data_IF_355548436965
#
_entry.id   IF_355548436965
#
_cell.length_a   1.000
_cell.length_b   1.000
_cell.length_c   1.000
_cell.angle_alpha   90.00
_cell.angle_beta   90.00
_cell.angle_gamma   90.00
#
_symmetry.space_group_name_H-M   'P 1'
#
loop_
_entity.id
_entity.type
_entity.pdbx_description
1 polymer ?
#
# COMPACT_ATOMS: atom_id res chain seq x y z
N UNK A 1 58.75 14.46 37.89
CA UNK A 1 58.05 14.18 38.02
C UNK A 1 57.24 13.67 36.98
N UNK A 2 56.48 12.02 37.48
CA UNK A 2 56.17 11.26 36.63
C UNK A 2 54.30 11.97 36.45
N UNK A 3 53.33 12.07 35.23
CA UNK A 3 52.14 12.03 34.89
C UNK A 3 51.66 11.48 33.69
N UNK A 4 51.65 9.77 33.55
CA UNK A 4 50.73 9.23 33.36
C UNK A 4 49.21 9.39 32.26
N UNK A 5 49.60 8.30 30.99
CA UNK A 5 48.48 8.35 30.55
C UNK A 5 47.26 9.35 30.76
N UNK A 6 46.44 8.96 29.53
CA UNK A 6 45.66 8.51 28.94
C UNK A 6 45.72 8.39 27.41
N UNK A 7 45.83 7.28 26.20
CA UNK A 7 44.82 7.40 25.32
C UNK A 7 43.35 7.06 25.14
N UNK A 8 42.46 7.64 25.01
CA UNK A 8 40.98 7.08 24.86
C UNK A 8 40.38 7.36 23.26
N UNK A 9 40.96 6.29 22.43
CA UNK A 9 40.60 5.75 21.43
C UNK A 9 38.57 5.44 21.39
N UNK A 10 37.97 6.65 21.24
CA UNK A 10 36.93 6.62 21.28
C UNK A 10 36.09 5.22 19.86
N UNK A 11 36.33 4.42 19.82
CA UNK A 11 35.38 3.20 19.02
C UNK A 11 33.76 3.88 18.61
N UNK A 12 33.10 4.40 18.25
CA UNK A 12 31.59 4.53 17.96
C UNK A 12 31.53 3.51 17.07
N UNK A 13 30.78 2.38 18.08
CA UNK A 13 30.06 1.37 16.94
C UNK A 13 28.78 1.88 16.29
N UNK A 14 28.79 1.94 14.78
CA UNK A 14 27.85 2.90 14.28
C UNK A 14 26.68 1.37 14.12
N UNK A 15 25.95 1.00 15.23
CA UNK A 15 24.62 0.12 15.15
C UNK A 15 24.04 0.10 13.95
N UNK A 16 24.56 -0.23 13.00
CA UNK A 16 23.08 -0.13 11.98
C UNK A 16 22.13 -1.57 11.83
N UNK A 17 20.75 -0.69 12.21
CA UNK A 17 19.65 -1.51 12.26
C UNK A 17 19.60 -1.98 10.59
N UNK A 18 19.70 -3.34 10.83
CA UNK A 18 19.14 -4.14 9.83
C UNK A 18 17.24 -3.88 9.24
N UNK A 19 17.63 -3.25 7.99
CA UNK A 19 16.22 -3.14 7.60
C UNK A 19 15.52 -4.13 7.22
N UNK A 20 14.75 -4.94 7.70
CA UNK A 20 14.03 -5.84 7.70
C UNK A 20 13.01 -5.68 6.44
N UNK A 21 13.02 -6.75 5.54
CA UNK A 21 11.92 -6.60 4.38
C UNK A 21 10.93 -7.43 4.85
N UNK A 22 9.78 -6.93 5.10
CA UNK A 22 8.31 -7.77 5.30
C UNK A 22 7.63 -8.26 4.47
N UNK A 23 7.56 -9.81 4.41
CA UNK A 23 6.67 -10.67 3.39
C UNK A 23 5.73 -10.91 3.48
N UNK A 24 4.60 -10.59 3.07
CA UNK A 24 2.98 -11.38 3.01
C UNK A 24 2.55 -11.78 2.14
N UNK A 25 2.17 -13.10 2.05
CA UNK A 25 1.87 -13.98 1.28
C UNK A 25 -0.19 -13.90 1.14
N UNK A 26 -0.38 -14.25 0.04
CA UNK A 26 -2.03 -14.01 0.20
C UNK A 26 -2.57 -15.24 -1.25
N UNK A 27 -3.77 -15.25 -1.00
CA UNK A 27 -4.22 -15.71 -2.53
C UNK A 27 -5.30 -15.22 -2.77
N UNK A 28 -5.44 -14.07 -4.02
CA UNK A 28 -6.62 -13.07 -4.60
C UNK A 28 -7.72 -13.41 -4.76
N UNK A 29 -7.00 -15.13 -5.66
CA UNK A 29 -8.05 -16.02 -6.03
C UNK A 29 -7.69 -17.41 -6.09
N UNK A 30 -8.52 -18.74 -6.04
CA UNK A 30 -8.08 -19.83 -6.42
C UNK A 30 -6.91 -20.04 -7.24
N UNK A 31 -6.07 -20.85 -6.93
CA UNK A 31 -4.87 -21.08 -7.75
C UNK A 31 -3.69 -19.89 -8.27
N UNK A 32 -4.08 -18.68 -7.87
CA UNK A 32 -3.22 -17.61 -7.94
C UNK A 32 -2.27 -17.20 -6.20
N UNK A 33 -1.01 -17.37 -6.00
CA UNK A 33 -0.56 -16.90 -4.90
C UNK A 33 0.10 -15.08 -5.40
N UNK A 34 0.04 -14.76 -4.62
CA UNK A 34 0.41 -13.16 -4.29
C UNK A 34 1.67 -12.95 -3.53
N UNK A 35 2.70 -12.51 -3.84
CA UNK A 35 3.56 -12.24 -2.79
C UNK A 35 4.11 -10.90 -2.64
N UNK A 36 3.96 -9.89 -1.52
CA UNK A 36 4.21 -8.68 -1.05
C UNK A 36 5.51 -8.59 -0.53
N UNK A 37 6.80 -8.21 -0.90
CA UNK A 37 7.73 -7.83 -0.15
C UNK A 37 7.96 -6.02 -0.09
N UNK A 38 7.88 -5.85 1.44
CA UNK A 38 7.90 -4.50 1.42
C UNK A 38 9.68 -4.32 2.10
N UNK A 39 10.48 -3.44 2.00
CA UNK A 39 11.82 -3.29 1.81
C UNK A 39 12.34 -1.72 1.66
N UNK A 40 11.74 -1.20 3.27
CA UNK A 40 12.09 0.59 3.56
C UNK A 40 10.55 0.89 2.87
N UNK A 41 11.14 2.00 2.05
CA UNK A 41 9.82 2.79 0.91
C UNK A 41 9.62 1.86 -0.30
N UNK A 42 10.08 0.94 -1.07
CA UNK A 42 9.96 0.11 -2.36
C UNK A 42 8.84 -1.09 -1.78
N UNK A 43 8.07 -1.39 -2.39
CA UNK A 43 7.08 -2.86 -2.61
C UNK A 43 7.33 -3.70 -3.58
N UNK A 44 7.74 -4.63 -3.19
CA UNK A 44 7.74 -5.79 -4.10
C UNK A 44 6.66 -6.58 -4.44
N UNK A 45 5.96 -6.87 -6.03
CA UNK A 45 4.65 -7.35 -6.06
C UNK A 45 4.77 -8.55 -6.86
N UNK A 46 4.46 -9.80 -6.38
CA UNK A 46 4.38 -10.85 -7.46
C UNK A 46 2.99 -11.46 -7.33
N UNK A 47 2.52 -11.87 -8.74
CA UNK A 47 1.86 -12.77 -8.69
C UNK A 47 1.97 -13.87 -9.28
N UNK A 48 1.40 -15.37 -9.17
CA UNK A 48 2.00 -16.33 -9.78
C UNK A 48 1.16 -17.09 -9.86
N UNK A 49 0.61 -17.84 -10.60
CA UNK A 49 -0.13 -19.36 -11.24
C UNK A 49 0.91 -20.38 -11.71
N UNK A 50 0.15 -21.26 -11.97
CA UNK A 50 1.03 -22.48 -12.23
C UNK A 50 2.12 -22.01 -13.60
N UNK A 51 0.83 -21.53 -14.78
CA UNK A 51 1.75 -21.14 -15.73
C UNK A 51 2.44 -19.64 -16.25
N UNK A 52 1.64 -18.86 -15.47
CA UNK A 52 2.12 -17.66 -15.60
C UNK A 52 2.33 -17.15 -14.32
N UNK A 53 3.66 -15.74 -14.37
CA UNK A 53 3.99 -14.87 -13.01
C UNK A 53 4.10 -13.25 -13.86
N UNK A 54 3.73 -12.54 -13.05
CA UNK A 54 3.84 -11.34 -12.75
C UNK A 54 4.47 -10.86 -12.11
N UNK A 55 5.50 -9.35 -11.86
CA UNK A 55 5.66 -8.59 -10.91
C UNK A 55 5.81 -7.17 -11.18
N UNK A 56 5.90 -6.55 -10.18
CA UNK A 56 6.40 -4.91 -10.65
C UNK A 56 6.46 -4.48 -9.28
N UNK A 57 7.25 -3.23 -9.22
CA UNK A 57 7.59 -2.98 -8.36
C UNK A 57 7.12 -1.48 -7.86
N UNK A 58 7.03 -0.80 -6.61
CA UNK A 58 6.34 -0.03 -6.33
C UNK A 58 7.18 0.92 -5.67
N UNK A 59 7.39 2.23 -5.97
CA UNK A 59 8.02 2.59 -4.56
C UNK A 59 7.21 4.05 -4.23
N UNK A 60 7.33 4.27 -3.10
CA UNK A 60 6.80 5.55 -2.42
C UNK A 60 7.58 6.52 -1.80
N UNK A 61 7.06 7.51 -1.93
CA UNK A 61 7.43 8.80 -1.11
C UNK A 61 6.71 8.88 0.38
N UNK A 62 7.77 7.97 0.91
CA UNK A 62 7.46 7.89 2.16
C UNK A 62 8.96 8.05 3.49
N UNK A 63 8.63 8.86 4.71
CA UNK A 63 9.29 9.23 5.54
C UNK A 63 8.92 8.10 6.89
N UNK A 64 7.44 8.01 6.74
CA UNK A 64 7.18 6.95 7.88
C UNK A 64 6.94 5.65 7.74
N UNK A 65 6.76 4.88 8.76
CA UNK A 65 6.85 3.51 8.08
C UNK A 65 5.32 3.04 7.53
N UNK A 66 5.72 2.14 6.70
CA UNK A 66 4.25 1.65 5.50
C UNK A 66 3.96 0.23 5.71
N UNK A 67 2.60 0.37 6.17
CA UNK A 67 2.06 -1.03 6.67
C UNK A 67 1.24 -1.44 5.34
N UNK A 68 0.92 -2.74 5.37
CA UNK A 68 0.38 -3.50 4.67
C UNK A 68 -1.42 -3.85 5.13
N UNK A 69 -2.05 -4.20 3.94
CA UNK A 69 -3.50 -4.62 4.59
C UNK A 69 -4.30 -5.20 3.62
N UNK A 70 -4.91 -6.33 3.70
CA UNK A 70 -5.28 -6.90 2.57
C UNK A 70 -6.90 -7.45 2.90
N UNK A 71 -7.60 -7.24 2.02
CA UNK A 71 -9.17 -6.91 2.05
C UNK A 71 -9.88 -7.21 0.22
N UNK A 72 -10.87 -7.25 0.18
CA UNK A 72 -11.75 -6.94 -1.41
C UNK A 72 -12.23 -5.32 -1.23
N UNK A 73 -11.01 -4.57 -2.06
CA UNK A 73 -11.23 -3.18 -1.68
C UNK A 73 -12.05 -2.82 -2.70
N UNK A 74 -12.55 -3.62 -3.62
CA UNK A 74 -13.98 -3.47 -5.24
C UNK A 74 -14.87 -4.43 -5.25
N UNK A 75 -15.34 -4.46 -3.97
CA UNK A 75 -16.21 -5.61 -3.47
C UNK A 75 -16.20 -6.99 -4.78
N UNK A 76 -15.81 -7.73 -5.18
CA UNK A 76 -15.79 -8.60 -6.44
C UNK A 76 -15.46 -9.91 -6.06
N UNK A 77 -15.50 -9.56 -4.69
CA UNK A 77 -15.20 -11.06 -4.01
C UNK A 77 -13.67 -11.70 -4.35
N UNK A 78 -12.68 -10.76 -4.72
CA UNK A 78 -11.27 -11.46 -4.73
C UNK A 78 -10.63 -10.98 -3.49
N UNK A 79 -9.08 -11.36 -2.98
CA UNK A 79 -8.59 -10.12 -2.64
C UNK A 79 -7.72 -9.24 -2.89
N UNK A 80 -7.90 -8.61 -2.81
CA UNK A 80 -6.67 -6.92 -2.80
C UNK A 80 -5.72 -6.32 -1.94
N UNK A 81 -4.96 -5.44 -2.36
CA UNK A 81 -4.53 -4.63 -0.96
C UNK A 81 -4.26 -3.57 -0.83
N UNK A 82 -3.51 -2.97 -0.05
CA UNK A 82 -3.16 -1.12 0.64
C UNK A 82 -2.42 -1.18 1.24
N UNK A 83 -1.56 0.05 0.81
CA UNK A 83 -0.46 -0.07 1.91
C UNK A 83 -0.65 1.80 2.58
N UNK A 84 0.25 1.68 3.12
CA UNK A 84 -0.47 3.11 4.20
C UNK A 84 0.18 3.24 5.05
N UNK A 85 0.43 5.00 5.27
CA UNK A 85 1.09 5.08 6.03
C UNK A 85 0.47 6.52 6.73
N UNK A 86 1.22 7.27 7.59
CA UNK A 86 1.11 8.49 8.43
C UNK A 86 1.75 9.35 7.73
N UNK A 87 0.65 10.50 7.38
CA UNK A 87 0.99 11.60 6.60
C UNK A 87 2.50 12.17 7.30
N UNK A 88 3.32 12.48 6.06
CA UNK A 88 4.75 12.85 6.62
C UNK A 88 4.95 14.28 7.14
N UNK A 89 3.58 15.08 6.92
CA UNK A 89 3.55 16.40 8.00
C UNK A 89 2.91 16.06 9.61
N UNK A 90 1.90 17.08 9.70
CA UNK A 90 2.07 16.80 11.41
C UNK A 90 1.54 15.46 12.03
N UNK A 91 1.18 14.44 10.93
CA UNK A 91 1.33 12.66 11.73
C UNK A 91 -0.57 12.41 11.48
N UNK A 92 -1.41 13.39 11.05
CA UNK A 92 -2.41 13.55 11.89
C UNK A 92 -3.51 12.63 11.32
N UNK A 93 -3.16 12.18 9.78
CA UNK A 93 -3.81 11.56 8.74
C UNK A 93 -2.86 10.00 8.58
N UNK A 94 -4.44 9.12 7.75
CA UNK A 94 -3.42 7.99 7.09
C UNK A 94 -3.79 7.92 6.25
N UNK A 95 -2.59 8.30 5.08
CA UNK A 95 -2.78 8.00 3.81
C UNK A 95 -2.52 6.23 2.96
N UNK A 96 -3.50 6.21 2.07
CA UNK A 96 -3.59 4.99 1.35
C UNK A 96 -3.28 4.73 0.14
N UNK A 97 -2.86 3.92 -0.50
CA UNK A 97 -2.64 3.59 -1.30
C UNK A 97 -3.10 1.86 -1.97
N UNK A 98 -3.97 1.95 -2.82
CA UNK A 98 -4.92 0.70 -2.67
C UNK A 98 -5.03 0.54 -4.01
N UNK A 99 -4.77 -1.38 -4.06
CA UNK A 99 -4.24 -2.44 -5.58
C UNK A 99 -4.69 -3.34 -5.32
N UNK A 100 -5.88 -2.92 -6.81
CA UNK A 100 -7.16 -3.89 -6.83
C UNK A 100 -6.32 -4.94 -8.00
N UNK A 101 -6.96 -6.30 -7.77
CA UNK A 101 -6.48 -7.36 -8.41
C UNK A 101 -7.42 -7.87 -10.22
N UNK A 102 -6.40 -7.79 -11.11
CA UNK A 102 -7.04 -7.78 -12.03
C UNK A 102 -6.90 -9.28 -12.80
N UNK A 103 -7.40 -10.36 -12.40
CA UNK A 103 -7.63 -11.54 -12.54
C UNK A 103 -7.46 -11.60 -14.54
N UNK A 104 -7.39 -11.09 -15.55
CA UNK A 104 -7.28 -11.45 -16.85
C UNK A 104 -5.99 -10.81 -17.12
N UNK A 105 -5.23 -10.75 -15.88
CA UNK A 105 -3.75 -10.07 -15.96
C UNK A 105 -2.52 -10.91 -15.25
N UNK A 106 -3.46 -10.92 -14.60
CA UNK A 106 -2.74 -11.32 -12.56
C UNK A 106 -1.72 -10.56 -12.34
N UNK A 107 -2.33 -9.32 -12.49
CA UNK A 107 -1.48 -7.89 -11.83
C UNK A 107 -2.48 -7.04 -10.89
N UNK A 108 -2.17 -6.07 -10.14
CA UNK A 108 -2.45 -5.29 -9.31
C UNK A 108 -2.18 -4.31 -9.69
N UNK A 109 -3.88 -3.49 -9.95
CA UNK A 109 -3.99 -1.85 -10.40
C UNK A 109 -4.11 -0.93 -9.49
N UNK A 110 -2.97 0.02 -8.99
CA UNK A 110 -3.35 0.97 -8.50
C UNK A 110 -4.78 2.00 -8.62
N UNK A 111 -5.49 1.74 -7.64
CA UNK A 111 -6.71 2.48 -7.94
C UNK A 111 -6.67 4.00 -7.27
N UNK A 112 -7.61 5.00 -7.79
CA UNK A 112 -8.00 6.07 -7.58
C UNK A 112 -9.30 6.16 -6.65
N UNK A 113 -9.47 7.34 -5.88
CA UNK A 113 -10.42 7.71 -5.27
C UNK A 113 -11.43 8.72 -6.39
N UNK A 114 -12.30 8.69 -6.56
CA UNK A 114 -13.53 9.55 -7.37
C UNK A 114 -13.31 10.92 -7.26
N UNK A 115 -12.69 11.08 -5.72
CA UNK A 115 -12.71 12.88 -5.63
C UNK A 115 -11.51 13.10 -4.43
N UNK A 116 -10.78 14.03 -4.31
CA UNK A 116 -9.54 14.47 -4.19
C UNK A 116 -8.27 13.66 -5.11
N UNK A 117 -7.19 13.57 -4.50
CA UNK A 117 -6.00 13.38 -4.89
C UNK A 117 -5.15 12.19 -4.10
N UNK A 118 -6.00 11.51 -3.12
CA UNK A 118 -5.83 10.15 -2.33
C UNK A 118 -6.66 9.90 -1.75
N UNK A 119 -6.44 8.56 -1.33
CA UNK A 119 -7.45 7.71 0.44
C UNK A 119 -6.95 7.98 0.94
N UNK A 120 -7.66 9.68 1.74
CA UNK A 120 -7.19 9.85 3.35
C UNK A 120 -8.01 9.17 4.32
N UNK A 121 -7.48 8.92 5.33
CA UNK A 121 -8.16 8.18 6.46
C UNK A 121 -9.50 7.20 6.11
N UNK A 122 -8.52 6.07 4.54
CA UNK A 122 -9.71 5.45 4.33
C UNK A 122 -10.43 4.27 5.25
N UNK A 123 -12.11 4.30 4.93
CA UNK A 123 -12.56 3.26 5.70
C UNK A 123 -13.43 2.63 4.96
N UNK A 124 -13.45 1.01 4.60
CA UNK A 124 -13.93 0.02 3.93
C UNK A 124 -15.51 -0.23 4.28
N UNK A 125 -16.42 0.13 3.75
CA UNK A 125 -17.89 0.32 4.08
C UNK A 125 -18.24 -0.86 3.12
N UNK A 126 -18.13 -1.90 3.84
CA UNK A 126 -18.61 -3.16 3.21
C UNK A 126 -20.07 -3.92 3.15
N UNK A 127 -21.43 -3.16 3.94
CA UNK A 127 -22.34 -3.10 3.67
C UNK A 127 -23.03 -2.26 2.71
N UNK A 128 -22.12 -1.12 2.48
CA UNK A 128 -22.81 -0.11 1.42
C UNK A 128 -21.95 -0.24 -0.06
N UNK A 129 -20.58 -1.34 -0.21
CA UNK A 129 -19.74 -1.63 -0.80
C UNK A 129 -19.27 -0.05 -1.15
N UNK A 130 -18.35 0.60 -0.97
CA UNK A 130 -18.11 1.67 -0.78
C UNK A 130 -16.88 1.83 0.06
N UNK A 131 -15.66 2.61 -0.51
CA UNK A 131 -14.18 3.03 0.08
C UNK A 131 -15.26 4.83 0.23
N UNK A 132 -14.48 5.04 1.71
CA UNK A 132 -15.29 6.25 2.35
C UNK A 132 -13.35 6.91 2.89
N UNK A 133 -13.16 8.34 1.99
CA UNK A 133 -11.80 8.42 2.28
C UNK A 133 -12.55 10.39 3.10
N UNK A 134 -11.31 10.82 3.23
CA UNK A 134 -11.55 12.33 3.16
C UNK A 134 -11.06 13.11 2.38
N UNK A 135 -11.32 14.10 2.14
CA UNK A 135 -10.44 15.63 0.98
C UNK A 135 -10.91 16.33 1.69
N UNK A 136 -10.09 17.36 0.90
CA UNK A 136 -10.62 18.96 1.33
C UNK A 136 -11.22 19.90 0.56
N UNK A 137 -11.97 20.48 0.40
CA UNK A 137 -12.49 21.32 -0.21
C UNK A 137 -12.80 22.80 0.04
N UNK A 138 -12.79 23.41 -0.82
CA UNK A 138 -12.69 25.07 -0.25
C UNK A 138 -13.56 25.29 1.44
N UNK A 139 -14.70 24.53 1.59
CA UNK A 139 -15.25 24.88 2.92
C UNK A 139 -14.59 23.86 4.14
N UNK A 140 -13.66 23.30 3.71
CA UNK A 140 -13.04 22.33 5.19
C UNK A 140 -13.04 21.03 4.12
N UNK A 141 -13.14 19.41 5.47
CA UNK A 141 -12.92 18.52 5.31
C UNK A 141 -14.33 17.74 4.98
N UNK A 142 -14.01 17.31 4.03
CA UNK A 142 -15.13 16.55 3.16
C UNK A 142 -15.25 15.05 3.17
N UNK A 143 -16.24 14.15 2.86
CA UNK A 143 -15.96 12.40 2.76
C UNK A 143 -16.16 12.49 1.23
N UNK A 144 -15.00 11.86 0.48
CA UNK A 144 -15.77 10.78 -0.20
C UNK A 144 -16.08 10.00 -0.72
N UNK A 145 -16.55 9.15 -1.44
CA UNK A 145 -17.57 8.09 -1.93
C UNK A 145 -17.13 7.31 -2.99
N UNK A 146 -16.26 6.89 -3.05
CA UNK A 146 -15.88 5.81 -4.38
C UNK A 146 -16.41 4.52 -4.14
N UNK A 147 -16.80 3.95 -5.49
CA UNK A 147 -17.51 3.15 -5.65
C UNK A 147 -16.92 2.94 -7.09
N UNK A 148 -16.58 1.59 -6.93
CA UNK A 148 -16.57 0.34 -7.83
C UNK A 148 -17.54 0.08 -8.41
N UNK A 149 -18.18 0.59 -9.09
CA UNK A 149 -19.60 0.03 -10.13
C UNK A 149 -18.98 -1.20 -10.94
N UNK A 150 -19.25 -2.21 -10.92
CA UNK A 150 -19.24 -3.34 -11.89
C UNK A 150 -18.88 -2.66 -13.30
N UNK A 151 -17.97 -2.32 -14.11
CA UNK A 151 -17.81 -1.86 -15.28
C UNK A 151 -18.28 -2.67 -16.12
N UNK A 152 -19.65 -3.41 -16.20
CA UNK A 152 -20.68 -4.00 -17.18
C UNK A 152 -21.30 -3.59 -17.88
N UNK A 153 -20.38 -2.44 -18.39
CA UNK A 153 -20.89 -1.77 -19.34
C UNK A 153 -19.76 -1.37 -20.35
N UNK A 154 -18.83 -1.54 -21.34
CA UNK A 154 -19.76 -1.74 -22.74
C UNK A 154 -18.91 -2.34 -23.56
N UNK A 155 -19.14 -3.75 -23.99
CA UNK A 155 -18.39 -4.26 -25.00
C UNK A 155 -19.88 -4.21 -25.78
N UNK A 156 -19.85 -3.56 -26.44
CA UNK A 156 -21.22 -3.47 -27.71
C UNK A 156 -20.31 -2.68 -28.67
N UNK A 157 -19.94 -3.20 -29.62
CA UNK A 157 -19.90 -2.77 -31.24
C UNK A 157 -19.09 -1.46 -31.40
N UNK A 158 -18.29 -1.81 -31.83
CA UNK A 158 -17.28 -0.85 -33.40
C UNK A 158 -16.52 -1.77 -34.30
#
# INVERSE_FOLDING_TARGET
MQFKTLLVSLLGLLWTIPVWAETTTFSPTKGIEATLVLEGSTLNVAAKSAAHSESQTIDFQAEKPLHMQIDDFNFDGLKDFSVWQIDDGMGTYSYFRVFIYQSKTNRFKEAQPDCGDGFINLRVDKKRKALLSTYWGMNGPEQCITRFTNRKTRMTQG
#
